data_IF_033301057871
#
_entry.id   IF_033301057871
#
_cell.length_a   1.000
_cell.length_b   1.000
_cell.length_c   1.000
_cell.angle_alpha   90.00
_cell.angle_beta   90.00
_cell.angle_gamma   90.00
#
_symmetry.space_group_name_H-M   'P 1'
#
loop_
_entity.id
_entity.type
_entity.pdbx_description
1 polymer ?
#
# COMPACT_ATOMS: atom_id res chain seq x y z
N UNK A 1 -5.42 -13.10 -12.55
CA UNK A 1 -4.11 -14.61 -12.71
C UNK A 1 -4.40 -14.86 -11.11
N UNK A 2 -4.33 -16.85 -11.13
CA UNK A 2 -4.44 -17.33 -9.81
C UNK A 2 -3.30 -17.12 -8.71
N UNK A 3 -2.32 -16.48 -9.62
CA UNK A 3 -1.16 -16.00 -8.19
C UNK A 3 -1.82 -15.01 -7.18
N UNK A 4 -2.50 -14.45 -8.40
CA UNK A 4 -2.51 -12.63 -7.58
C UNK A 4 -3.78 -12.57 -6.50
N UNK A 5 -4.66 -13.51 -6.88
CA UNK A 5 -6.11 -13.76 -6.42
C UNK A 5 -5.48 -14.25 -4.52
N UNK A 6 -4.28 -15.43 -5.15
CA UNK A 6 -3.87 -16.06 -3.53
C UNK A 6 -3.45 -14.84 -2.65
N UNK A 7 -2.51 -14.44 -3.51
CA UNK A 7 -1.85 -12.91 -2.32
C UNK A 7 -2.52 -12.33 -2.27
N UNK A 8 -3.70 -11.73 -2.50
CA UNK A 8 -4.29 -10.49 -1.98
C UNK A 8 -5.24 -11.15 -0.87
N UNK A 9 -5.65 -12.38 -1.46
CA UNK A 9 -6.44 -13.50 0.14
C UNK A 9 -5.61 -13.40 1.24
N UNK A 10 -4.16 -13.75 0.83
CA UNK A 10 -3.28 -14.23 2.17
C UNK A 10 -3.20 -12.69 2.33
N UNK A 11 -2.94 -11.16 1.87
CA UNK A 11 -2.63 -10.14 2.34
C UNK A 11 -3.77 -9.32 3.16
N UNK A 12 -5.20 -10.09 2.49
CA UNK A 12 -6.16 -9.53 3.30
C UNK A 12 -6.55 -10.29 4.83
N UNK A 13 -6.14 -11.80 4.81
CA UNK A 13 -6.60 -12.75 6.08
C UNK A 13 -4.99 -12.05 6.85
N UNK A 14 -4.21 -11.90 6.87
CA UNK A 14 -3.27 -11.12 7.42
C UNK A 14 -3.31 -9.90 8.17
N UNK A 15 -4.19 -9.06 7.23
CA UNK A 15 -4.12 -7.84 7.71
C UNK A 15 -2.90 -6.58 7.38
N UNK A 16 -1.99 -7.55 6.13
CA UNK A 16 -0.48 -6.17 6.22
C UNK A 16 -0.63 -5.12 5.46
N UNK A 17 -1.67 -4.71 5.00
CA UNK A 17 -2.08 -3.64 4.39
C UNK A 17 -2.72 -2.60 5.28
N UNK A 18 -2.54 -1.15 6.01
CA UNK A 18 -2.92 -0.11 6.26
C UNK A 18 -4.06 0.47 5.65
N UNK A 19 -5.09 0.77 6.48
CA UNK A 19 -6.06 1.39 5.72
C UNK A 19 -6.03 2.59 4.67
N UNK A 20 -4.87 3.64 4.65
CA UNK A 20 -4.30 4.55 4.14
C UNK A 20 -3.65 3.76 2.52
N UNK A 21 -3.64 2.81 2.55
CA UNK A 21 -2.93 2.14 1.19
C UNK A 21 -4.20 1.94 0.26
N UNK A 22 -4.57 2.58 -0.68
CA UNK A 22 -5.74 2.87 -1.84
C UNK A 22 -5.73 2.19 -2.72
N UNK A 23 -4.59 2.09 -3.58
CA UNK A 23 -3.72 1.86 -4.63
C UNK A 23 -3.76 0.34 -5.25
N UNK A 24 -4.40 -0.13 -5.64
CA UNK A 24 -4.37 -1.32 -6.16
C UNK A 24 -5.45 -2.49 -5.27
N UNK A 25 -5.97 -1.91 -3.92
CA UNK A 25 -6.61 -3.08 -3.95
C UNK A 25 -7.95 -2.87 -3.75
N UNK A 26 -9.13 -4.13 -4.06
CA UNK A 26 -9.98 -4.21 -4.57
C UNK A 26 -11.08 -3.40 -3.26
N UNK A 27 -11.99 -2.77 -3.42
CA UNK A 27 -13.04 -1.96 -2.75
C UNK A 27 -12.49 -0.79 -2.45
N UNK A 28 -11.03 -0.10 -2.74
CA UNK A 28 -10.80 0.99 -2.78
C UNK A 28 -10.73 1.68 -4.20
N UNK A 29 -10.51 3.02 -3.82
CA UNK A 29 -10.92 4.18 -5.35
C UNK A 29 -9.96 5.43 -5.21
N UNK A 30 -9.66 5.72 -6.13
CA UNK A 30 -8.71 7.28 -6.12
C UNK A 30 -9.55 8.17 -5.61
N UNK A 31 -10.99 8.17 -5.28
CA UNK A 31 -11.72 9.27 -4.54
C UNK A 31 -11.18 9.30 -3.05
N UNK A 32 -11.15 8.25 -2.54
CA UNK A 32 -10.83 8.39 -1.52
C UNK A 32 -9.55 9.20 -0.70
N UNK A 33 -8.92 9.30 -1.57
CA UNK A 33 -7.29 9.83 -1.17
C UNK A 33 -7.52 11.06 -1.40
N UNK A 34 -8.34 11.91 -2.36
CA UNK A 34 -9.08 12.55 -2.72
C UNK A 34 -9.88 14.02 -1.96
N UNK A 35 -10.97 12.52 -0.65
CA UNK A 35 -11.89 13.11 0.13
C UNK A 35 -11.04 13.33 1.06
N UNK A 36 -9.76 12.30 1.60
CA UNK A 36 -9.60 12.70 3.12
C UNK A 36 -8.37 13.81 3.00
N UNK A 37 -7.97 14.19 2.03
CA UNK A 37 -7.20 15.27 1.65
C UNK A 37 -7.88 16.49 1.92
N UNK A 38 -9.43 16.81 1.64
CA UNK A 38 -10.27 17.66 1.57
C UNK A 38 -11.05 17.96 2.70
N UNK A 39 -11.34 16.65 3.34
CA UNK A 39 -11.42 16.49 5.12
C UNK A 39 -10.23 17.51 6.33
N UNK A 40 -9.01 16.97 5.41
CA UNK A 40 -7.67 17.70 6.35
C UNK A 40 -7.42 18.88 6.10
N UNK A 41 -7.95 19.59 4.91
CA UNK A 41 -7.69 21.08 4.66
C UNK A 41 -9.32 21.51 5.02
N UNK A 42 -10.17 20.85 5.32
CA UNK A 42 -11.36 21.85 5.91
C UNK A 42 -10.86 21.77 7.32
N UNK A 43 -10.62 20.77 8.20
CA UNK A 43 -10.31 20.82 9.20
C UNK A 43 -9.00 21.90 9.59
N UNK A 44 -8.17 21.86 8.68
CA UNK A 44 -7.43 23.05 9.04
C UNK A 44 -8.01 24.52 9.21
N UNK A 45 -8.33 24.34 8.08
CA UNK A 45 -9.56 26.15 7.98
C UNK A 45 -10.19 26.56 8.77
N UNK A 46 -10.96 25.37 9.84
CA UNK A 46 -12.00 25.47 10.83
C UNK A 46 -11.21 25.65 11.54
N UNK A 47 -9.88 25.18 12.13
CA UNK A 47 -9.14 25.37 13.37
C UNK A 47 -7.92 26.18 13.29
N UNK A 48 -8.12 27.15 11.85
CA UNK A 48 -7.11 28.59 11.88
C UNK A 48 -5.67 27.86 11.95
N UNK A 49 -5.28 26.23 11.59
CA UNK A 49 -3.89 26.54 11.11
C UNK A 49 -3.49 25.82 9.64
N UNK A 50 -2.16 25.63 9.54
CA UNK A 50 -1.79 25.58 8.37
C UNK A 50 -1.60 23.81 8.47
N UNK A 51 -1.90 23.36 6.79
CA UNK A 51 -1.96 22.41 6.41
C UNK A 51 -1.07 22.08 5.82
N UNK A 52 0.73 21.54 6.28
CA UNK A 52 1.52 21.17 5.31
C UNK A 52 1.50 19.67 4.44
N UNK A 53 1.61 19.52 3.02
CA UNK A 53 1.56 18.61 2.62
C UNK A 53 2.92 18.11 1.19
N UNK A 54 3.27 17.13 1.79
CA UNK A 54 4.26 16.60 0.56
C UNK A 54 3.73 15.91 -0.51
N UNK A 55 4.03 15.71 -1.52
CA UNK A 55 4.02 14.79 -2.69
C UNK A 55 4.90 14.28 -2.62
N UNK A 56 5.18 12.91 -2.74
CA UNK A 56 6.10 12.06 -2.91
C UNK A 56 6.04 11.26 -3.83
N UNK A 57 6.67 11.17 -5.32
CA UNK A 57 6.13 10.29 -6.30
C UNK A 57 8.14 9.35 -6.45
N UNK A 58 7.91 7.85 -6.35
CA UNK A 58 8.88 7.24 -6.31
C UNK A 58 9.16 7.29 -8.06
N UNK A 59 10.20 7.67 -8.42
CA UNK A 59 10.44 6.98 -10.55
C UNK A 59 11.09 6.24 -10.71
N UNK A 60 10.51 5.36 -11.39
CA UNK A 60 10.77 3.97 -12.03
C UNK A 60 10.74 2.81 -10.83
N UNK A 61 8.98 2.75 -9.60
CA UNK A 61 9.37 2.38 -8.96
C UNK A 61 8.99 0.64 -9.23
N UNK A 62 8.59 0.11 -10.59
CA UNK A 62 8.57 -0.82 -10.79
C UNK A 62 10.07 -1.67 -11.02
N UNK A 63 11.05 -1.14 -12.01
CA UNK A 63 11.73 -1.47 -12.27
C UNK A 63 13.02 -1.73 -11.51
N UNK A 64 12.77 -0.66 -10.48
CA UNK A 64 14.16 -0.35 -9.68
C UNK A 64 13.30 -0.96 -8.50
N UNK A 65 12.82 -1.71 -7.88
CA UNK A 65 12.41 -2.64 -6.91
C UNK A 65 13.78 -3.78 -7.01
N UNK A 66 14.71 -3.70 -5.68
CA UNK A 66 15.30 -4.52 -4.72
C UNK A 66 14.58 -6.07 -5.08
N UNK A 67 15.05 -6.69 -5.64
CA UNK A 67 14.17 -8.33 -5.68
C UNK A 67 14.36 -9.29 -4.41
N UNK A 68 16.03 -9.46 -4.53
CA UNK A 68 16.04 -10.17 -3.20
C UNK A 68 15.69 -9.23 -1.69
N UNK A 69 15.66 -8.08 -1.63
CA UNK A 69 15.29 -7.15 -0.12
C UNK A 69 13.12 -7.52 -0.41
N UNK A 70 12.88 -7.45 -1.30
CA UNK A 70 11.31 -8.13 -1.44
C UNK A 70 11.05 -9.46 -0.99
N UNK A 71 11.89 -10.13 -1.39
CA UNK A 71 11.54 -11.66 -0.97
C UNK A 71 11.54 -11.74 0.57
N UNK A 72 13.02 -11.33 0.76
CA UNK A 72 13.15 -11.23 2.26
C UNK A 72 11.83 -11.02 2.91
N UNK A 73 11.83 -9.51 3.01
CA UNK A 73 10.29 -8.67 3.51
C UNK A 73 9.05 -9.93 3.21
N UNK A 74 8.69 -10.66 2.03
CA UNK A 74 7.76 -11.29 1.90
C UNK A 74 7.87 -12.71 3.08
N UNK A 75 8.96 -13.38 2.80
CA UNK A 75 9.43 -14.07 3.77
C UNK A 75 9.25 -13.97 5.52
N UNK A 76 9.84 -12.92 6.10
CA UNK A 76 9.54 -12.07 7.11
C UNK A 76 8.29 -11.91 7.45
N UNK A 77 7.13 -11.58 6.49
CA UNK A 77 5.77 -11.55 6.93
C UNK A 77 5.01 -12.90 6.70
N UNK A 78 5.83 -13.95 6.41
CA UNK A 78 5.29 -15.11 6.42
C UNK A 78 4.48 -15.89 5.70
N UNK A 79 4.65 -15.58 4.56
CA UNK A 79 4.79 -15.80 2.38
C UNK A 79 6.13 -16.83 2.52
N UNK A 80 4.99 -17.81 2.68
CA UNK A 80 5.68 -19.56 2.09
C UNK A 80 5.14 -20.72 2.00
N UNK A 81 5.71 -21.44 1.36
CA UNK A 81 5.33 -22.84 0.42
C UNK A 81 5.97 -23.13 -0.81
N UNK A 82 5.61 -24.01 -1.62
CA UNK A 82 6.62 -24.33 -2.83
C UNK A 82 6.67 -23.34 -3.70
N UNK A 83 5.81 -22.94 -4.01
CA UNK A 83 5.90 -21.42 -4.94
C UNK A 83 6.72 -20.42 -4.54
N UNK A 84 7.57 -20.56 -3.19
CA UNK A 84 8.13 -19.45 -2.65
C UNK A 84 9.37 -19.82 -2.32
N UNK A 85 10.43 -20.56 -2.96
CA UNK A 85 11.31 -20.84 -2.59
C UNK A 85 12.84 -20.05 -2.99
N UNK A 86 13.05 -19.29 -1.51
CA UNK A 86 13.83 -18.35 -2.30
C UNK A 86 15.37 -18.65 -0.67
N UNK A 87 15.62 -19.80 -0.58
CA UNK A 87 16.53 -20.51 0.23
C UNK A 87 17.22 -22.02 -0.24
#
# INVERSE_FOLDING_TARGET
>A
MLLDCRVREWVDDAGLLPQSQNGFRAGFRTNNNGFVLRCAMERAQAQGRNLFLASIDISNAFPSVCHPLLWLKLHRLGMAGPLFDVF
#
